data_IF_866626714507
#
_entry.id   IF_866626714507
#
_cell.length_a   1.000
_cell.length_b   1.000
_cell.length_c   1.000
_cell.angle_alpha   90.00
_cell.angle_beta   90.00
_cell.angle_gamma   90.00
#
_symmetry.space_group_name_H-M   'P 1'
#
loop_
_entity.id
_entity.type
_entity.pdbx_description
1 polymer ?
#
# COMPACT_ATOMS: atom_id res chain seq x y z
N UNK A 1 -5.93 10.67 -23.00
CA UNK A 1 -4.68 10.73 -22.03
C UNK A 1 -3.70 10.48 -22.51
N UNK A 2 -2.45 10.84 -22.46
CA UNK A 2 -1.57 10.04 -23.15
C UNK A 2 -0.58 9.40 -22.11
N UNK A 3 -0.47 7.87 -22.31
CA UNK A 3 -0.14 6.96 -21.50
C UNK A 3 1.29 7.66 -20.33
N UNK A 4 0.73 8.23 -19.06
CA UNK A 4 1.79 8.61 -18.06
C UNK A 4 2.71 7.99 -17.88
N UNK A 5 3.68 7.78 -18.23
CA UNK A 5 5.20 7.10 -17.66
C UNK A 5 5.87 6.77 -16.32
N UNK A 6 6.45 5.49 -16.13
CA UNK A 6 6.15 5.77 -14.56
C UNK A 6 7.44 6.45 -13.83
N UNK A 7 8.25 6.53 -15.05
CA UNK A 7 9.34 7.61 -14.70
C UNK A 7 8.99 9.14 -14.77
N UNK A 8 8.03 9.46 -15.43
CA UNK A 8 7.47 10.72 -15.11
C UNK A 8 6.32 10.99 -13.72
N UNK A 9 5.82 10.00 -13.44
CA UNK A 9 5.11 9.73 -12.03
C UNK A 9 6.26 9.97 -11.02
N UNK A 10 7.01 9.21 -10.99
CA UNK A 10 8.22 9.25 -10.31
C UNK A 10 8.60 10.67 -10.01
N UNK A 11 9.09 11.55 -10.94
CA UNK A 11 9.74 12.85 -10.65
C UNK A 11 8.61 13.72 -9.54
N UNK A 12 7.28 13.62 -9.43
CA UNK A 12 6.67 14.15 -7.80
C UNK A 12 7.28 13.44 -6.59
N UNK A 13 7.91 12.38 -6.51
CA UNK A 13 8.32 12.11 -5.61
C UNK A 13 10.11 12.17 -4.82
N UNK A 14 10.88 12.62 -6.31
CA UNK A 14 12.14 12.79 -5.59
C UNK A 14 12.84 13.67 -4.98
N UNK A 15 11.63 14.98 -5.02
CA UNK A 15 12.72 16.15 -4.31
C UNK A 15 12.05 16.07 -2.79
N UNK A 16 12.50 16.60 -1.57
CA UNK A 16 12.23 16.90 0.12
C UNK A 16 10.95 17.45 -0.31
N UNK A 17 10.27 16.94 0.48
CA UNK A 17 8.84 17.44 1.22
C UNK A 17 8.72 18.16 2.71
N UNK A 18 8.39 19.47 2.82
CA UNK A 18 8.81 19.88 3.86
C UNK A 18 7.83 19.28 5.18
N UNK A 19 6.93 19.02 4.77
CA UNK A 19 6.06 18.23 5.81
C UNK A 19 6.47 16.94 6.13
N UNK A 20 7.48 16.61 5.53
CA UNK A 20 7.94 15.12 5.98
C UNK A 20 9.35 14.96 6.89
N UNK A 21 9.79 14.69 8.19
CA UNK A 21 11.17 14.45 8.74
C UNK A 21 12.25 13.75 7.78
N UNK A 22 12.93 13.79 7.14
CA UNK A 22 13.82 12.91 6.47
C UNK A 22 15.33 12.72 7.50
N UNK A 23 14.88 12.94 8.36
CA UNK A 23 16.38 12.49 9.30
C UNK A 23 16.10 11.30 9.67
N UNK A 24 17.31 10.32 9.30
CA UNK A 24 16.84 9.18 9.65
C UNK A 24 16.76 8.74 10.73
N UNK A 25 15.77 7.95 11.33
CA UNK A 25 15.69 7.09 12.66
C UNK A 25 16.35 6.15 12.53
N UNK A 26 16.87 5.63 13.98
CA UNK A 26 17.57 4.13 14.05
C UNK A 26 15.83 3.10 14.09
N UNK A 27 16.03 2.29 13.66
CA UNK A 27 15.59 0.93 13.11
C UNK A 27 15.60 0.59 14.96
N UNK A 28 14.24 -0.07 15.48
CA UNK A 28 14.19 -0.98 16.44
C UNK A 28 14.76 -2.24 15.63
N UNK A 29 15.30 -2.67 16.86
CA UNK A 29 15.99 -4.48 16.70
C UNK A 29 15.02 -5.29 16.04
N UNK A 30 13.33 -5.31 16.14
CA UNK A 30 12.09 -5.90 16.18
C UNK A 30 12.09 -4.70 14.17
N UNK A 31 11.94 -3.87 14.02
CA UNK A 31 12.02 -3.44 12.54
C UNK A 31 13.30 -4.46 11.80
N UNK A 32 14.03 -4.16 12.52
CA UNK A 32 15.92 -4.51 11.86
C UNK A 32 15.71 -6.50 11.19
N UNK A 33 15.10 -6.64 12.59
CA UNK A 33 14.30 -8.10 12.15
C UNK A 33 13.27 -8.76 11.18
N UNK A 34 12.48 -7.90 10.82
CA UNK A 34 11.57 -7.88 10.19
C UNK A 34 12.11 -7.36 8.92
N UNK A 35 12.90 -6.81 8.43
CA UNK A 35 13.54 -6.32 7.05
C UNK A 35 14.30 -7.13 6.85
N UNK A 36 15.29 -8.12 7.87
CA UNK A 36 15.59 -8.96 7.05
C UNK A 36 15.26 -10.36 6.71
N UNK A 37 14.16 -10.48 7.60
CA UNK A 37 13.21 -11.97 7.12
C UNK A 37 12.41 -11.21 5.50
N UNK A 38 11.90 -10.20 5.42
CA UNK A 38 11.32 -10.15 4.68
C UNK A 38 11.82 -9.88 3.16
N UNK A 39 13.20 -9.14 3.44
CA UNK A 39 14.03 -8.87 2.01
C UNK A 39 14.83 -10.16 1.70
N UNK A 40 15.10 -11.01 2.48
CA UNK A 40 15.25 -12.60 1.76
C UNK A 40 14.06 -12.93 0.73
N UNK A 41 13.12 -12.70 1.58
CA UNK A 41 11.71 -13.78 0.90
C UNK A 41 11.12 -12.93 -0.86
N UNK A 42 11.72 -11.95 -0.17
CA UNK A 42 11.22 -10.40 -1.58
C UNK A 42 11.28 -10.93 -2.82
N UNK A 43 10.43 -10.89 -3.90
CA UNK A 43 10.63 -11.01 -5.29
C UNK A 43 10.89 -10.06 -6.11
N UNK A 44 12.34 -10.25 -6.81
CA UNK A 44 12.52 -9.08 -7.70
C UNK A 44 11.89 -9.48 -9.06
N UNK A 45 10.40 -9.09 -9.01
CA UNK A 45 10.02 -9.48 -10.34
C UNK A 45 10.63 -8.53 -11.77
N UNK A 46 10.77 -9.34 -13.12
CA UNK A 46 11.47 -8.86 -14.00
C UNK A 46 13.49 -9.39 -14.14
N UNK A 47 13.77 -10.22 -12.93
CA UNK A 47 14.89 -9.98 -12.88
C UNK A 47 14.88 -11.70 -13.11
N UNK A 48 16.05 -12.34 -13.91
CA UNK A 48 15.89 -13.39 -14.28
C UNK A 48 16.50 -14.14 -13.36
N UNK A 49 16.30 -15.83 -13.05
CA UNK A 49 16.46 -16.08 -11.86
C UNK A 49 17.91 -16.58 -12.02
N UNK A 50 18.37 -16.71 -12.84
CA UNK A 50 20.08 -16.90 -13.21
C UNK A 50 21.30 -15.85 -12.94
N UNK A 51 20.52 -14.76 -13.02
CA UNK A 51 20.80 -13.16 -12.19
C UNK A 51 21.51 -13.48 -10.69
N UNK A 52 21.80 -14.41 -10.32
CA UNK A 52 22.10 -14.11 -8.76
C UNK A 52 22.75 -13.43 -8.03
N UNK A 53 24.19 -12.68 -8.86
CA UNK A 53 24.90 -12.07 -8.62
C UNK A 53 24.14 -10.57 -8.62
N UNK A 54 23.32 -10.57 -9.04
CA UNK A 54 22.52 -9.08 -9.54
C UNK A 54 21.37 -8.92 -8.42
N UNK A 55 21.05 -10.29 -8.16
CA UNK A 55 20.06 -10.24 -7.40
C UNK A 55 20.32 -10.23 -6.06
N UNK A 56 21.36 -10.37 -5.34
CA UNK A 56 22.63 -10.45 -4.26
C UNK A 56 23.10 -8.48 -4.00
N UNK A 57 23.11 -8.13 -5.02
CA UNK A 57 23.37 -6.76 -5.14
C UNK A 57 21.77 -5.70 -5.04
N UNK A 58 21.07 -6.19 -5.50
CA UNK A 58 20.01 -5.30 -5.56
C UNK A 58 18.93 -5.48 -3.90
N UNK A 59 19.19 -6.99 -3.63
CA UNK A 59 18.54 -7.49 -2.09
C UNK A 59 19.75 -6.08 -0.80
N UNK A 60 20.59 -6.53 -0.96
CA UNK A 60 21.24 -5.34 -0.35
C UNK A 60 21.12 -3.93 -0.27
N UNK A 61 21.11 -3.73 -1.50
CA UNK A 61 20.72 -2.42 -1.54
C UNK A 61 19.30 -1.92 -1.24
N UNK A 62 18.28 -3.09 -1.30
CA UNK A 62 16.61 -2.52 -0.99
C UNK A 62 16.82 -2.69 0.69
N UNK A 63 17.80 -3.26 1.35
CA UNK A 63 17.95 -3.72 2.60
C UNK A 63 18.37 -2.34 3.79
N UNK A 64 19.63 -2.31 2.74
CA UNK A 64 20.26 -1.03 3.23
C UNK A 64 19.56 0.57 3.12
N UNK A 65 18.59 0.48 1.73
CA UNK A 65 17.48 1.82 1.72
C UNK A 65 16.32 1.98 2.71
N UNK A 66 16.02 0.96 3.18
CA UNK A 66 14.77 0.16 4.05
C UNK A 66 15.39 0.54 5.44
N UNK A 67 16.43 0.10 5.25
CA UNK A 67 17.05 0.36 7.05
C UNK A 67 16.99 1.79 7.13
N UNK A 68 17.54 2.85 6.08
CA UNK A 68 17.80 3.99 5.89
C UNK A 68 16.42 5.51 5.96
N UNK A 69 15.26 5.18 5.57
CA UNK A 69 14.47 5.56 5.05
C UNK A 69 13.77 6.05 6.78
N UNK A 70 13.15 7.04 7.24
CA UNK A 70 13.01 8.12 8.69
C UNK A 70 11.54 7.00 8.96
N UNK A 71 10.34 6.84 7.97
CA UNK A 71 9.58 5.67 8.08
C UNK A 71 9.54 4.53 9.06
N UNK A 72 8.54 3.71 9.82
CA UNK A 72 8.80 2.90 10.57
C UNK A 72 8.42 1.90 9.54
N UNK A 73 8.82 0.45 9.71
CA UNK A 73 9.01 -0.30 8.72
C UNK A 73 7.97 -1.16 9.33
N UNK A 74 6.87 -1.24 7.94
CA UNK A 74 5.73 -2.94 8.57
C UNK A 74 6.12 -3.56 7.54
N UNK A 75 5.70 -5.01 7.30
CA UNK A 75 5.61 -5.80 6.63
C UNK A 75 5.19 -5.95 5.17
N UNK A 76 5.52 -6.51 4.46
CA UNK A 76 5.50 -6.51 2.87
C UNK A 76 6.00 -4.97 2.09
N UNK A 77 6.61 -3.80 3.36
CA UNK A 77 7.62 -2.70 2.50
C UNK A 77 8.62 -3.48 1.66
N UNK A 78 8.92 -4.34 1.73
CA UNK A 78 10.23 -4.47 0.95
C UNK A 78 9.84 -5.10 -0.60
N UNK A 79 8.78 -5.69 -0.64
CA UNK A 79 7.78 -6.05 -2.19
C UNK A 79 7.43 -4.83 -2.56
N UNK A 80 7.17 -3.43 -1.96
CA UNK A 80 6.90 -2.35 -2.21
C UNK A 80 8.15 -1.78 -3.43
N UNK A 81 9.06 -1.79 -2.26
CA UNK A 81 10.46 -0.71 -2.31
C UNK A 81 11.46 -1.75 -3.58
N UNK A 82 11.18 -2.97 -3.67
CA UNK A 82 12.09 -4.29 -4.58
C UNK A 82 11.51 -3.61 -6.25
N UNK A 83 10.25 -2.83 -6.70
CA UNK A 83 10.41 -2.20 -8.14
C UNK A 83 10.77 -1.65 -8.02
N UNK A 84 10.88 -0.50 -7.11
CA UNK A 84 11.73 0.32 -7.60
C UNK A 84 13.12 0.84 -7.55
N UNK A 85 13.65 -0.44 -6.39
CA UNK A 85 15.11 -0.98 -6.39
C UNK A 85 15.39 -1.08 -8.13
N UNK A 86 14.37 -2.41 -8.37
CA UNK A 86 14.88 -3.02 -9.67
C UNK A 86 14.94 -2.06 -10.85
N UNK A 87 13.56 -0.75 -10.94
CA UNK A 87 14.08 0.18 -11.95
C UNK A 87 14.69 0.82 -11.68
N UNK A 88 15.38 1.55 -10.71
CA UNK A 88 16.33 2.32 -10.59
C UNK A 88 17.95 1.82 -10.65
N UNK A 89 18.36 0.62 -10.27
CA UNK A 89 19.67 -0.07 -10.10
C UNK A 89 20.02 -1.22 -10.97
N UNK A 90 18.63 -1.90 -11.61
CA UNK A 90 18.88 -3.16 -12.57
C UNK A 90 19.91 -2.87 -13.24
N UNK A 91 19.46 -1.71 -14.34
CA UNK A 91 20.74 -0.88 -15.67
C UNK A 91 21.72 -0.57 -15.19
N UNK A 92 22.15 -0.03 -13.78
CA UNK A 92 23.50 0.36 -13.54
C UNK A 92 24.25 -0.88 -12.79
N UNK A 93 23.75 -1.82 -12.65
CA UNK A 93 24.50 -3.00 -12.27
C UNK A 93 24.68 -3.47 -13.29
N UNK A 94 24.15 -3.61 -14.91
CA UNK A 94 25.04 -4.27 -15.80
C UNK A 94 26.02 -3.12 -16.39
N UNK A 95 25.88 -1.84 -16.03
CA UNK A 95 26.98 -0.72 -16.33
C UNK A 95 28.28 -1.10 -15.78
N UNK A 96 28.31 -1.24 -14.31
CA UNK A 96 28.97 -1.52 -13.26
C UNK A 96 30.12 -2.71 -13.49
N UNK A 97 29.04 -3.99 -13.96
CA UNK A 97 29.37 -5.29 -14.50
C UNK A 97 30.71 -4.62 -15.50
N UNK A 98 30.15 -4.13 -16.70
CA UNK A 98 30.70 -4.17 -18.23
C UNK A 98 32.00 -2.59 -17.89
N UNK A 99 31.85 -2.48 -16.83
CA UNK A 99 33.00 -1.22 -16.59
C UNK A 99 34.16 -1.58 -15.73
N UNK A 100 33.44 -2.95 -15.08
CA UNK A 100 34.67 -3.36 -14.23
C UNK A 100 35.04 -5.10 -15.03
N UNK A 101 35.13 -5.33 -15.92
CA UNK A 101 35.09 -6.61 -16.94
C UNK A 101 36.34 -7.12 -16.30
N UNK A 102 37.45 -5.95 -15.70
CA UNK A 102 39.05 -7.17 -15.74
C UNK A 102 39.33 -7.48 -14.37
N UNK A 103 38.09 -6.82 -13.21
CA UNK A 103 38.23 -6.39 -11.65
C UNK A 103 36.66 -7.27 -11.01
N UNK A 104 36.09 -7.44 -11.81
CA UNK A 104 34.61 -7.50 -11.32
C UNK A 104 34.74 -9.21 -10.84
N UNK A 105 34.90 -10.02 -10.23
CA UNK A 105 34.97 -11.02 -9.48
C UNK A 105 33.08 -11.48 -10.17
N UNK A 106 32.94 -12.53 -10.81
CA UNK A 106 31.63 -12.72 -10.84
C UNK A 106 30.58 -13.44 -9.83
N UNK A 107 31.34 -12.79 -8.42
CA UNK A 107 31.00 -13.35 -7.34
C UNK A 107 30.22 -12.08 -6.28
N UNK A 108 29.37 -12.28 -5.54
CA UNK A 108 29.01 -11.33 -4.66
C UNK A 108 30.23 -11.45 -3.77
N UNK A 109 30.59 -10.29 -3.57
CA UNK A 109 31.42 -9.88 -1.84
C UNK A 109 30.74 -8.49 -1.52
N UNK A 110 31.45 -8.21 -0.10
CA UNK A 110 31.02 -6.96 0.51
C UNK A 110 32.18 -5.86 0.18
N UNK A 111 33.74 -6.22 -0.75
CA UNK A 111 34.40 -5.10 -1.06
C UNK A 111 33.37 -4.54 -2.60
N UNK A 112 33.00 -5.51 -3.70
CA UNK A 112 32.28 -5.10 -4.56
C UNK A 112 31.55 -4.59 -4.26
N UNK A 113 29.99 -4.92 -3.46
CA UNK A 113 28.81 -3.95 -3.13
C UNK A 113 29.42 -3.06 -2.70
N UNK A 114 30.47 -2.59 -1.76
CA UNK A 114 31.13 -1.61 -1.73
C UNK A 114 31.80 -0.68 -2.74
N UNK A 115 32.23 -0.94 -3.58
CA UNK A 115 32.35 -0.39 -4.97
C UNK A 115 31.10 0.00 -5.69
N UNK A 116 30.28 -0.62 -5.65
CA UNK A 116 28.78 -0.27 -6.62
C UNK A 116 28.19 0.71 -6.28
N UNK A 117 28.01 0.33 -4.19
CA UNK A 117 27.47 1.43 -3.63
C UNK A 117 27.84 2.80 -3.86
N UNK A 118 29.50 2.95 -3.96
CA UNK A 118 29.89 4.39 -4.75
C UNK A 118 29.85 5.00 -5.66
N UNK A 119 29.69 3.26 -7.04
CA UNK A 119 29.06 4.04 -8.28
C UNK A 119 27.57 4.72 -8.48
N UNK A 120 26.84 4.00 -7.72
CA UNK A 120 25.55 4.31 -7.62
C UNK A 120 25.13 5.74 -6.52
N UNK A 121 26.04 6.41 -6.19
CA UNK A 121 25.46 7.45 -4.97
C UNK A 121 24.55 8.09 -5.08
N UNK A 122 24.68 8.95 -5.74
CA UNK A 122 24.08 9.98 -6.12
C UNK A 122 22.28 9.38 -6.55
N UNK A 123 22.03 8.15 -7.24
CA UNK A 123 21.09 7.50 -7.51
C UNK A 123 20.24 7.15 -5.81
N UNK A 124 20.94 6.14 -5.48
CA UNK A 124 20.53 5.78 -4.46
C UNK A 124 19.79 6.97 -3.51
N UNK A 125 20.43 8.32 -3.10
CA UNK A 125 20.28 9.07 -2.34
C UNK A 125 18.63 9.85 -2.76
N UNK A 126 18.70 10.01 -4.45
CA UNK A 126 17.43 10.15 -4.82
C UNK A 126 16.14 9.19 -4.83
N UNK A 127 16.60 7.81 -4.93
CA UNK A 127 15.96 7.05 -4.36
C UNK A 127 15.63 7.02 -2.91
N UNK A 128 16.35 7.05 -2.17
CA UNK A 128 16.19 7.28 -0.40
C UNK A 128 14.78 8.25 -0.61
N UNK A 129 15.09 9.19 -0.97
CA UNK A 129 13.87 9.96 -1.00
C UNK A 129 12.39 9.76 -1.37
N UNK A 130 12.62 9.10 -2.59
CA UNK A 130 11.80 8.40 -3.17
C UNK A 130 10.83 7.51 -2.51
N UNK A 131 11.54 6.65 -2.05
CA UNK A 131 11.19 5.66 -0.86
C UNK A 131 10.47 6.13 0.36
N UNK A 132 11.18 7.15 0.83
CA UNK A 132 10.65 8.00 1.88
C UNK A 132 9.37 8.40 1.35
N UNK A 133 9.23 9.04 0.41
CA UNK A 133 8.04 10.39 -0.16
C UNK A 133 6.63 8.86 -0.17
N UNK A 134 7.19 7.83 -1.19
CA UNK A 134 5.79 6.76 -1.57
C UNK A 134 5.41 6.66 -0.27
N UNK A 135 6.72 6.09 0.97
CA UNK A 135 5.61 5.62 2.03
C UNK A 135 4.76 6.63 2.82
N UNK A 136 5.75 7.77 2.94
CA UNK A 136 4.68 8.71 3.65
C UNK A 136 3.52 8.93 2.88
N UNK A 137 3.11 9.24 2.22
CA UNK A 137 2.02 9.74 1.14
C UNK A 137 0.80 8.38 1.17
N UNK A 138 1.30 7.08 0.49
CA UNK A 138 0.62 6.14 -0.11
C UNK A 138 0.43 4.73 0.83
N UNK A 139 1.30 4.25 1.64
CA UNK A 139 1.64 3.02 2.36
C UNK A 139 1.47 3.21 4.13
N UNK A 140 2.03 4.54 4.41
CA UNK A 140 2.46 4.80 5.60
C UNK A 140 0.44 5.04 6.27
N UNK A 141 -0.67 5.79 5.71
CA UNK A 141 -1.90 6.35 5.90
C UNK A 141 -2.99 5.13 5.86
N UNK A 142 -2.40 4.04 5.37
CA UNK A 142 -3.41 2.79 5.40
C UNK A 142 -2.70 1.85 6.52
N UNK A 143 -1.90 2.42 7.76
CA UNK A 143 -1.20 1.05 8.60
C UNK A 143 -1.04 2.18 9.74
N UNK A 144 -0.50 3.49 10.00
CA UNK A 144 0.18 4.37 11.66
C UNK A 144 -0.93 4.46 11.83
N UNK A 145 -2.09 4.13 12.29
CA UNK A 145 -3.44 3.95 13.19
C UNK A 145 -4.07 2.86 13.08
N UNK A 146 -3.11 1.82 13.95
CA UNK A 146 -3.60 0.68 13.31
C UNK A 146 -4.98 0.45 12.33
N UNK A 147 -4.34 0.24 11.36
CA UNK A 147 -5.26 0.01 9.57
C UNK A 147 -6.86 0.72 9.94
N UNK A 148 -6.59 2.16 10.63
CA UNK A 148 -8.17 2.80 10.37
C UNK A 148 -8.59 3.20 9.08
N UNK A 149 -7.48 3.57 8.43
CA UNK A 149 -8.35 3.94 7.04
C UNK A 149 -8.18 3.17 6.03
N UNK A 150 -7.28 1.77 6.62
CA UNK A 150 -7.53 0.92 5.33
C UNK A 150 -8.91 -0.17 5.93
N UNK A 151 -9.32 -0.41 6.94
CA UNK A 151 -10.38 -0.63 7.53
C UNK A 151 -11.33 0.04 7.33
N UNK A 152 -11.72 1.27 6.64
CA UNK A 152 -12.72 2.19 6.61
C UNK A 152 -12.45 2.08 4.95
N UNK A 153 -11.66 2.16 4.20
CA UNK A 153 -12.00 2.07 2.52
C UNK A 153 -12.23 0.29 2.06
N UNK A 154 -12.17 -0.84 2.77
CA UNK A 154 -12.48 -2.00 3.45
C UNK A 154 -13.96 -2.49 3.17
N UNK A 155 -14.60 -1.67 4.04
CA UNK A 155 -15.98 -1.25 4.74
C UNK A 155 -16.82 -0.65 2.89
N UNK A 156 -15.69 0.19 2.44
CA UNK A 156 -16.14 0.75 1.52
C UNK A 156 -16.28 -0.50 -0.01
N UNK A 157 -15.77 -1.27 0.13
CA UNK A 157 -15.22 -1.75 -0.60
C UNK A 157 -16.04 -3.49 -0.48
N UNK A 158 -16.59 -3.70 0.51
CA UNK A 158 -17.21 -4.63 0.90
C UNK A 158 -18.58 -3.98 0.38
N UNK A 159 -19.13 -2.99 0.43
CA UNK A 159 -20.81 -2.42 0.04
C UNK A 159 -20.34 -2.30 -1.62
N UNK A 160 -19.44 -1.90 -2.20
CA UNK A 160 -19.59 -1.84 -3.55
C UNK A 160 -19.45 -3.21 -4.29
N UNK A 161 -18.62 -3.99 -3.58
CA UNK A 161 -19.00 -5.50 -3.96
C UNK A 161 -19.97 -6.36 -3.76
N UNK A 162 -20.93 -6.27 -3.01
CA UNK A 162 -22.23 -6.26 -2.75
C UNK A 162 -23.22 -5.52 -3.77
N UNK A 163 -23.36 -4.37 -3.94
CA UNK A 163 -23.88 -4.02 -5.29
C UNK A 163 -23.42 -4.78 -6.75
N UNK A 164 -22.78 -5.66 -6.87
CA UNK A 164 -22.44 -6.32 -7.98
C UNK A 164 -22.34 -7.34 -7.58
N UNK A 165 -23.30 -8.00 -6.58
CA UNK A 165 -23.89 -9.33 -6.06
C UNK A 165 -22.92 -10.35 -5.45
N UNK A 166 -21.78 -9.97 -5.49
CA UNK A 166 -20.88 -10.72 -4.56
C UNK A 166 -20.60 -10.48 -3.37
N UNK A 167 -20.89 -11.32 -2.64
CA UNK A 167 -20.91 -11.34 -1.15
C UNK A 167 -19.50 -12.13 -0.65
N UNK A 168 -18.86 -11.06 0.26
CA UNK A 168 -17.84 -11.73 0.67
C UNK A 168 -17.90 -11.04 2.58
N UNK A 169 -17.56 -12.49 2.92
CA UNK A 169 -17.45 -12.12 4.47
C UNK A 169 -16.68 -10.99 4.85
N UNK A 170 -16.85 -10.27 5.65
CA UNK A 170 -15.87 -9.28 6.59
C UNK A 170 -14.76 -9.85 7.22
N UNK A 171 -14.82 -10.83 7.65
CA UNK A 171 -13.75 -11.73 8.36
C UNK A 171 -12.92 -12.17 6.93
N UNK A 172 -13.43 -12.60 6.12
CA UNK A 172 -12.57 -13.52 4.73
C UNK A 172 -11.94 -12.01 4.04
N UNK A 173 -12.57 -10.68 4.37
CA UNK A 173 -11.68 -9.54 2.85
C UNK A 173 -10.67 -9.40 3.21
N UNK A 174 -10.13 -9.35 4.91
CA UNK A 174 -8.74 -9.11 5.38
C UNK A 174 -7.65 -10.13 4.39
N UNK A 175 -7.78 -11.03 4.35
CA UNK A 175 -7.31 -12.31 2.79
C UNK A 175 -6.72 -11.19 1.76
N UNK A 176 -7.37 -10.20 1.42
CA UNK A 176 -6.88 -9.27 0.50
C UNK A 176 -6.16 -8.38 0.80
N UNK A 177 -5.72 -8.16 1.83
CA UNK A 177 -5.39 -7.24 2.72
C UNK A 177 -3.66 -7.28 2.27
N UNK A 178 -3.07 -8.35 1.89
CA UNK A 178 -1.98 -8.39 1.27
C UNK A 178 -1.58 -7.86 -0.28
N UNK A 179 -2.89 -8.39 -1.00
CA UNK A 179 -2.74 -7.93 -2.29
C UNK A 179 -3.05 -6.32 -2.18
N UNK A 180 -3.73 -5.75 -1.43
CA UNK A 180 -3.73 -4.09 -1.35
C UNK A 180 -1.83 -3.54 -1.15
N UNK A 181 -1.76 -4.13 0.32
CA UNK A 181 -0.45 -3.39 0.92
C UNK A 181 1.01 -3.73 0.12
N UNK A 182 0.75 -4.71 -0.90
CA UNK A 182 1.79 -4.76 -1.79
C UNK A 182 2.17 -3.87 -3.25
N UNK A 183 0.85 -3.28 -3.07
CA UNK A 183 0.44 -3.23 -4.60
C UNK A 183 0.02 -4.51 -5.64
N UNK A 184 -0.12 -5.10 -5.15
CA UNK A 184 -0.50 -6.36 -5.91
C UNK A 184 0.59 -6.78 -6.68
N UNK A 185 1.96 -6.67 -6.04
CA UNK A 185 3.34 -7.31 -6.54
C UNK A 185 3.45 -8.72 -6.73
N UNK A 186 2.25 -9.45 -5.17
CA UNK A 186 2.34 -10.85 -5.21
C UNK A 186 1.53 -11.66 -6.48
N UNK A 187 0.60 -11.00 -7.22
CA UNK A 187 -0.68 -10.90 -7.90
C UNK A 187 0.05 -11.15 -9.36
N UNK A 188 1.21 -10.07 -9.70
CA UNK A 188 1.41 -10.04 -11.28
C UNK A 188 2.77 -10.65 -11.78
N UNK A 189 2.68 -10.75 -12.88
CA UNK A 189 3.65 -11.83 -13.49
C UNK A 189 4.87 -10.87 -14.19
N UNK A 190 4.72 -9.88 -14.54
CA UNK A 190 5.54 -8.83 -15.32
C UNK A 190 5.63 -7.89 -14.45
N UNK A 191 7.63 -7.20 -14.97
CA UNK A 191 7.43 -6.15 -14.20
C UNK A 191 7.03 -4.78 -15.12
N UNK A 192 6.51 -5.01 -16.54
CA UNK A 192 5.86 -4.27 -17.33
C UNK A 192 4.19 -3.77 -16.70
N UNK A 193 3.80 -4.69 -16.20
CA UNK A 193 1.89 -4.52 -15.73
C UNK A 193 2.49 -4.39 -14.05
N UNK A 194 3.51 -4.56 -13.36
CA UNK A 194 4.20 -3.94 -11.95
C UNK A 194 3.98 -2.65 -12.08
N UNK A 195 4.86 -1.90 -13.26
CA UNK A 195 5.03 -0.65 -13.25
C UNK A 195 4.11 0.21 -13.77
N UNK A 196 2.62 -0.35 -14.06
CA UNK A 196 1.14 0.22 -15.03
C UNK A 196 0.63 0.30 -13.53
N UNK A 197 0.42 -0.90 -12.46
CA UNK A 197 -0.16 -0.76 -11.60
C UNK A 197 0.22 0.10 -10.38
N UNK A 198 2.06 0.07 -10.29
CA UNK A 198 2.69 1.67 -9.71
C UNK A 198 2.03 2.89 -10.43
N UNK A 199 2.13 2.98 -11.39
CA UNK A 199 1.58 4.47 -11.80
C UNK A 199 0.80 4.71 -11.59
N UNK A 200 -0.50 4.39 -11.48
CA UNK A 200 -1.77 4.02 -11.28
C UNK A 200 -1.79 4.43 -9.41
N UNK A 201 -1.45 3.69 -8.53
CA UNK A 201 -1.54 3.55 -6.76
C UNK A 201 -0.49 5.00 -7.16
N UNK A 202 0.21 5.58 -7.39
CA UNK A 202 1.48 6.83 -7.12
C UNK A 202 0.75 7.89 -7.00
N UNK A 203 -0.40 8.18 -8.46
CA UNK A 203 -0.60 9.40 -9.14
C UNK A 203 -2.19 9.16 -8.60
N UNK A 204 -3.50 8.13 -8.17
CA UNK A 204 -4.15 8.08 -7.55
C UNK A 204 -4.32 8.61 -5.96
N UNK A 205 -5.41 9.13 -5.27
CA UNK A 205 -5.87 9.03 -4.31
C UNK A 205 -5.00 7.14 -3.27
N UNK A 206 -5.40 7.31 -2.23
CA UNK A 206 -4.92 5.64 -1.31
C UNK A 206 -6.19 5.14 -1.26
N UNK A 207 -7.06 5.72 -1.66
CA UNK A 207 -8.30 4.45 -2.49
C UNK A 207 -7.89 3.61 -3.70
N UNK A 208 -7.01 3.79 -4.61
CA UNK A 208 -6.86 3.30 -5.59
C UNK A 208 -6.46 2.10 -5.63
N UNK A 209 -5.95 1.42 -4.60
CA UNK A 209 -5.54 -0.13 -4.31
C UNK A 209 -6.41 -0.74 -4.00
N UNK A 210 -7.54 -0.03 -3.32
CA UNK A 210 -9.19 -0.81 -3.38
C UNK A 210 -9.75 -0.82 -4.94
N UNK A 211 -10.02 0.13 -5.42
CA UNK A 211 -10.23 0.06 -7.01
C UNK A 211 -9.86 -1.24 -7.80
N UNK A 212 -8.13 -1.18 -7.75
CA UNK A 212 -7.65 -2.23 -8.29
C UNK A 212 -8.01 -3.48 -7.75
N UNK A 213 -8.31 -3.69 -6.45
CA UNK A 213 -8.57 -4.69 -5.85
C UNK A 213 -10.34 -5.17 -6.74
N UNK A 214 -11.06 -4.24 -6.64
CA UNK A 214 -12.25 -4.17 -7.53
C UNK A 214 -12.17 -5.12 -8.66
N UNK A 215 -11.68 -3.92 -9.41
CA UNK A 215 -11.05 -4.41 -11.32
C UNK A 215 -10.35 -6.08 -11.28
N UNK A 216 -9.43 -6.52 -10.43
CA UNK A 216 -8.63 -7.64 -10.33
C UNK A 216 -9.65 -8.89 -9.57
N UNK A 217 -10.56 -8.57 -8.74
CA UNK A 217 -11.20 -9.38 -7.77
C UNK A 217 -11.55 -10.85 -8.03
N UNK A 218 -11.98 -10.66 -9.16
CA UNK A 218 -12.00 -12.20 -10.13
C UNK A 218 -10.84 -12.93 -10.62
N UNK A 219 -9.57 -12.10 -10.82
CA UNK A 219 -8.37 -12.77 -10.53
C UNK A 219 -7.79 -12.98 -9.66
N UNK A 220 -7.95 -12.23 -8.63
CA UNK A 220 -7.22 -12.35 -7.10
C UNK A 220 -8.11 -14.16 -6.61
N UNK A 221 -9.15 -13.52 -6.11
CA UNK A 221 -9.92 -14.80 -5.86
C UNK A 221 -9.94 -15.99 -6.25
N UNK A 222 -9.82 -15.83 -7.76
CA UNK A 222 -9.59 -17.44 -8.46
C UNK A 222 -8.32 -17.76 -8.62
N UNK A 223 -7.18 -16.87 -7.39
CA UNK A 223 -5.90 -17.21 -7.70
C UNK A 223 -4.87 -17.46 -8.54
N UNK A 224 -5.60 -16.42 -9.90
CA UNK A 224 -5.09 -15.97 -11.52
C UNK A 224 -3.93 -15.18 -11.10
N UNK A 225 -3.15 -15.15 -12.05
CA UNK A 225 -2.33 -14.09 -12.22
C UNK A 225 -2.70 -12.77 -12.94
N UNK A 226 -2.64 -11.72 -12.83
CA UNK A 226 -2.74 -10.28 -13.18
C UNK A 226 -1.67 -10.46 -14.72
N UNK A 227 -2.46 -10.52 -15.40
CA UNK A 227 -1.50 -10.21 -16.87
C UNK A 227 -2.11 -9.35 -17.83
N UNK A 228 -1.35 -8.41 -18.38
CA UNK A 228 -1.43 -7.54 -19.67
C UNK A 228 -2.86 -6.49 -19.38
N UNK A 229 -1.88 -5.69 -17.85
CA UNK A 229 -2.68 -4.74 -17.35
C UNK A 229 -2.77 -3.63 -18.44
N UNK A 230 -4.44 -3.33 -18.76
CA UNK A 230 -5.29 -2.16 -19.40
C UNK A 230 -4.45 -1.04 -19.91
N UNK A 231 -4.36 -0.84 -20.82
CA UNK A 231 -3.89 0.77 -21.27
C UNK A 231 -4.71 1.46 -20.36
N UNK A 232 -6.03 1.04 -20.72
CA UNK A 232 -7.55 2.17 -20.24
C UNK A 232 -7.61 2.29 -18.42
N UNK A 233 -6.54 1.36 -17.78
CA UNK A 233 -7.23 1.08 -16.06
C UNK A 233 -7.29 2.99 -15.30
N UNK A 234 -6.30 3.64 -16.29
CA UNK A 234 -6.92 5.07 -15.34
C UNK A 234 -8.25 5.35 -15.22
N UNK A 235 -8.90 5.41 -16.73
CA UNK A 235 -10.52 5.77 -16.67
C UNK A 235 -11.41 4.46 -15.97
N UNK A 236 -10.68 3.35 -15.73
CA UNK A 236 -11.66 2.77 -14.84
C UNK A 236 -11.68 3.31 -13.85
N UNK A 237 -10.39 3.48 -13.00
CA UNK A 237 -10.49 4.08 -11.81
C UNK A 237 -11.13 5.05 -11.33
N UNK A 238 -10.67 6.10 -12.18
CA UNK A 238 -11.81 7.46 -12.33
C UNK A 238 -13.30 7.26 -11.93
N UNK A 239 -13.68 6.27 -13.03
CA UNK A 239 -15.33 5.93 -12.65
C UNK A 239 -15.74 5.31 -11.47
N UNK A 240 -14.57 4.54 -11.28
CA UNK A 240 -14.90 3.62 -10.01
C UNK A 240 -14.44 4.63 -8.82
N UNK A 241 -13.46 5.62 -8.59
CA UNK A 241 -13.80 6.31 -7.51
C UNK A 241 -15.02 7.34 -7.35
N UNK A 242 -15.90 7.75 -8.72
CA UNK A 242 -16.71 8.34 -8.63
C UNK A 242 -17.60 7.49 -7.80
N UNK A 243 -18.11 6.40 -7.91
CA UNK A 243 -19.09 5.17 -7.28
C UNK A 243 -18.09 5.03 -6.01
N UNK A 244 -17.56 5.11 -5.94
CA UNK A 244 -16.60 5.09 -4.17
C UNK A 244 -16.97 5.90 -3.40
N UNK A 245 -17.24 6.98 -3.73
CA UNK A 245 -17.42 8.45 -3.10
C UNK A 245 -18.78 8.41 -3.08
N UNK A 246 -19.76 7.86 -3.74
CA UNK A 246 -20.66 7.74 -3.61
C UNK A 246 -21.33 6.45 -2.74
N UNK A 247 -20.80 5.70 -2.49
CA UNK A 247 -20.99 4.58 -1.80
C UNK A 247 -20.62 4.90 -0.05
N UNK A 248 -19.11 5.87 0.06
CA UNK A 248 -19.08 6.03 1.24
C UNK A 248 -19.95 7.20 1.47
N UNK A 249 -20.32 8.33 1.17
CA UNK A 249 -21.25 9.05 1.25
C UNK A 249 -22.55 8.24 2.04
N UNK A 250 -22.68 7.77 0.98
CA UNK A 250 -24.23 6.65 1.47
C UNK A 250 -24.24 5.83 2.87
N UNK A 251 -23.02 5.22 3.20
CA UNK A 251 -22.30 4.67 4.75
C UNK A 251 -22.93 5.73 5.64
N UNK A 252 -21.87 6.67 5.24
CA UNK A 252 -22.08 7.92 6.32
C UNK A 252 -23.51 8.46 6.58
N UNK A 253 -23.90 8.75 5.73
CA UNK A 253 -25.71 9.16 5.97
C UNK A 253 -26.26 8.31 6.74
N UNK A 254 -26.41 6.46 6.50
CA UNK A 254 -26.95 5.06 7.33
C UNK A 254 -26.38 5.53 8.97
N UNK A 255 -25.34 5.44 8.86
CA UNK A 255 -24.63 5.29 10.47
C UNK A 255 -25.24 6.47 11.21
N UNK A 256 -25.40 8.05 10.46
CA UNK A 256 -26.15 8.97 11.51
C UNK A 256 -27.62 8.66 11.55
N UNK A 257 -28.65 8.07 10.72
CA UNK A 257 -29.79 7.92 10.38
C UNK A 257 -29.77 7.00 11.50
N UNK A 258 -29.68 6.00 11.64
CA UNK A 258 -29.14 4.83 12.53
C UNK A 258 -28.97 5.05 14.01
N UNK A 259 -28.00 6.29 14.28
CA UNK A 259 -27.84 6.83 15.72
C UNK A 259 -28.85 7.56 16.42
N UNK A 260 -29.68 8.10 15.18
CA UNK A 260 -30.88 9.28 15.70
C UNK A 260 -31.84 8.17 15.69
N UNK A 261 -31.91 7.49 15.17
CA UNK A 261 -33.14 5.95 15.44
C UNK A 261 -33.13 5.73 16.86
N UNK A 262 -31.82 5.05 17.14
CA UNK A 262 -32.11 4.67 18.80
C UNK A 262 -31.56 5.57 19.64
N UNK A 263 -31.36 6.28 19.25
CA UNK A 263 -31.35 7.86 20.75
C UNK A 263 -32.83 8.10 20.77
N UNK A 264 -33.66 8.31 19.85
CA UNK A 264 -35.77 8.09 19.95
C UNK A 264 -36.00 7.05 20.58
N UNK A 265 -35.52 6.16 20.47
CA UNK A 265 -35.60 4.61 21.07
C UNK A 265 -35.44 4.33 22.42
N UNK A 266 -34.75 4.71 22.92
CA UNK A 266 -34.28 5.15 24.58
C UNK A 266 -34.01 5.96 25.09
N UNK A 267 -34.80 7.40 24.05
CA UNK A 267 -35.09 8.47 25.25
C UNK A 267 -36.56 8.06 25.03
N UNK A 268 -37.34 8.00 24.30
CA UNK A 268 -38.60 7.20 24.16
C UNK A 268 -38.95 6.09 25.72
N UNK A 269 -38.11 4.73 25.60
CA UNK A 269 -37.95 4.51 27.11
C UNK A 269 -37.89 4.91 28.07
N UNK A 270 -36.94 5.77 28.06
CA UNK A 270 -36.34 6.58 29.17
C UNK A 270 -37.65 7.75 29.93
N UNK A 271 -38.15 8.18 29.06
CA UNK A 271 -39.31 9.59 29.04
C UNK A 271 -40.61 8.47 29.71
N UNK A 272 -40.65 7.08 29.34
CA UNK A 272 -41.97 6.48 29.56
C UNK A 272 -41.50 5.87 30.87
N UNK A 273 -40.36 5.36 31.69
CA UNK A 273 -40.31 4.60 32.82
C UNK A 273 -40.48 6.17 33.45
N UNK A 274 -40.16 7.28 33.53
CA UNK A 274 -39.99 8.83 34.00
C UNK A 274 -41.43 8.89 34.42
N UNK A 275 -42.60 8.78 33.00
CA UNK A 275 -43.71 9.33 33.96
C UNK A 275 -44.35 8.21 34.35
N UNK A 276 -44.07 6.83 33.80
CA UNK A 276 -44.84 5.48 34.82
C UNK A 276 -44.25 6.12 36.29
N UNK A 277 -43.44 6.42 36.66
CA UNK A 277 -43.39 6.30 37.68
C UNK A 277 -43.49 7.56 38.98
N UNK A 278 -43.80 8.85 38.10
CA UNK A 278 -44.04 9.53 38.93
C UNK A 278 -46.08 10.26 38.50
N UNK A 279 -46.68 9.13 37.60
CA UNK A 279 -47.91 8.86 37.60
C UNK A 279 -48.50 8.08 39.20
N UNK A 280 -47.41 6.92 39.30
CA UNK A 280 -47.92 6.21 40.16
C UNK A 280 -47.49 6.64 41.54
N UNK A 281 -46.40 7.61 41.49
CA UNK A 281 -46.18 8.17 43.20
C UNK A 281 -46.92 9.29 43.08
N UNK A 282 -47.45 10.22 42.17
CA UNK A 282 -48.95 11.22 42.54
C UNK A 282 -50.04 10.38 42.92
N UNK A 283 -50.07 9.34 42.12
CA UNK A 283 -51.93 8.47 42.54
C UNK A 283 -51.61 7.99 44.23
N UNK A 284 -50.34 8.22 44.76
CA UNK A 284 -50.03 7.21 45.94
C UNK A 284 -50.34 8.58 46.73
N UNK A 285 -50.07 9.94 46.57
CA UNK A 285 -50.27 10.87 47.30
C UNK A 285 -52.18 11.46 47.87
N UNK A 286 -52.49 10.88 46.81
CA UNK A 286 -54.44 11.19 46.95
C UNK A 286 -54.96 10.26 47.51
N UNK A 287 -54.28 9.23 48.12
CA UNK A 287 -54.75 8.18 49.06
C UNK A 287 -54.43 8.46 50.38
#
# INVERSE_FOLDING_TARGET
>A
MDNIKFSEVLKSYEEQNDEIDYKSKNKSEEELSLIDNDVKRTPFIGLDPKEKVKKQFLVKILKDLLISIPNFYYQGMSEICSIFIFFYFSKEFDKFQNKEEESFTKKYSDEEYKKFRKFVKKKYDKVKNVLTNVISRKYEPLVKDNFKLYEHYNTVFLAMMKRRNIKIDESYSFTYMNSVLTYFCRHVTSIDDSYKIFEIVLSCPPTAPFLLLIIYFDKISKKKPITEVDIHLYESIILLEKEFLLVEEGLKKNKKCFLARNAVVLGGLIGFVVAAAVYKYNKRADE
#
